data_IF_376402229578
#
_entry.id   IF_376402229578
#
_cell.length_a   1.000
_cell.length_b   1.000
_cell.length_c   1.000
_cell.angle_alpha   90.00
_cell.angle_beta   90.00
_cell.angle_gamma   90.00
#
_symmetry.space_group_name_H-M   'P 1'
#
loop_
_entity.id
_entity.type
_entity.pdbx_description
1 polymer ?
#
# COMPACT_ATOMS: atom_id res chain seq x y z
N UNK A 1 40.05 8.58 -4.81
CA UNK A 1 39.85 9.74 -5.90
C UNK A 1 38.53 9.16 -6.50
N UNK A 2 37.19 9.81 -6.15
CA UNK A 2 36.18 9.72 -6.77
C UNK A 2 35.64 10.18 -8.00
N UNK A 3 36.69 9.28 -9.59
CA UNK A 3 35.77 9.22 -10.74
C UNK A 3 34.67 8.92 -11.46
N UNK A 4 34.33 9.73 -12.00
CA UNK A 4 33.26 9.11 -12.43
C UNK A 4 32.80 7.82 -13.32
N UNK A 5 34.05 7.42 -14.05
CA UNK A 5 34.13 6.42 -14.54
C UNK A 5 34.68 5.06 -13.76
N UNK A 6 35.34 5.65 -12.44
CA UNK A 6 35.92 4.65 -11.65
C UNK A 6 34.55 4.18 -10.74
N UNK A 7 33.52 5.23 -10.06
CA UNK A 7 32.18 5.04 -9.57
C UNK A 7 31.02 4.24 -10.59
N UNK A 8 31.52 4.42 -12.00
CA UNK A 8 30.58 3.74 -12.53
C UNK A 8 30.73 2.29 -12.72
N UNK A 9 32.27 2.15 -12.78
CA UNK A 9 33.10 0.54 -12.82
C UNK A 9 32.94 -0.29 -11.04
N UNK A 10 32.53 0.32 -10.09
CA UNK A 10 32.37 0.03 -8.91
C UNK A 10 31.20 -0.07 -8.62
N UNK A 11 30.30 0.57 -9.19
CA UNK A 11 28.29 0.89 -9.30
C UNK A 11 28.10 -0.76 -9.33
N UNK A 12 28.64 -1.02 -11.07
CA UNK A 12 28.48 -2.20 -11.88
C UNK A 12 28.89 -3.24 -11.31
N UNK A 13 30.70 -3.25 -10.57
CA UNK A 13 31.03 -4.77 -10.26
C UNK A 13 30.11 -5.01 -8.93
N UNK A 14 29.32 -4.04 -8.07
CA UNK A 14 28.67 -4.08 -6.87
C UNK A 14 27.12 -4.85 -7.05
N UNK A 15 26.54 -4.18 -8.47
CA UNK A 15 25.14 -4.87 -8.84
C UNK A 15 25.88 -6.49 -9.41
N UNK A 16 26.73 -6.58 -9.85
CA UNK A 16 27.17 -7.88 -10.33
C UNK A 16 27.20 -9.24 -9.07
N UNK A 17 27.77 -8.43 -8.07
CA UNK A 17 27.95 -9.32 -6.61
C UNK A 17 26.71 -9.50 -5.95
N UNK A 18 25.91 -8.49 -5.66
CA UNK A 18 24.66 -8.36 -5.38
C UNK A 18 23.77 -9.46 -6.23
N UNK A 19 23.80 -9.63 -7.59
CA UNK A 19 23.31 -10.48 -8.16
C UNK A 19 23.68 -11.99 -7.68
N UNK A 20 25.11 -11.99 -8.02
CA UNK A 20 25.71 -13.59 -7.43
C UNK A 20 24.96 -13.86 -6.16
N UNK A 21 24.81 -12.82 -5.17
CA UNK A 21 24.52 -13.18 -3.82
C UNK A 21 22.85 -13.68 -3.77
N UNK A 22 22.21 -12.58 -4.39
CA UNK A 22 20.82 -13.18 -4.43
C UNK A 22 20.50 -14.13 -5.25
N UNK A 23 21.16 -15.04 -6.19
CA UNK A 23 20.86 -15.88 -6.50
C UNK A 23 21.57 -17.17 -5.75
N UNK A 24 22.08 -17.45 -4.78
CA UNK A 24 22.72 -18.13 -3.98
C UNK A 24 22.06 -18.28 -2.67
N UNK A 25 21.37 -17.46 -2.11
CA UNK A 25 20.10 -17.31 -0.98
C UNK A 25 19.31 -16.71 -0.85
N UNK A 26 18.66 -16.18 -2.54
CA UNK A 26 17.05 -16.00 -2.70
C UNK A 26 16.70 -14.70 -1.58
N UNK A 27 17.40 -13.54 -1.42
CA UNK A 27 17.65 -13.16 0.18
C UNK A 27 17.01 -12.17 -0.38
N UNK A 28 16.01 -10.82 0.07
CA UNK A 28 15.21 -9.63 -0.48
C UNK A 28 15.98 -8.30 0.30
N UNK A 29 17.21 -8.70 1.68
CA UNK A 29 17.50 -7.31 1.32
C UNK A 29 18.83 -6.23 0.33
N UNK A 30 18.97 -7.08 -0.28
CA UNK A 30 20.18 -7.46 -1.38
C UNK A 30 19.68 -6.97 -2.41
N UNK A 31 17.86 -6.80 -2.87
CA UNK A 31 17.34 -6.24 -3.79
C UNK A 31 17.13 -4.83 -3.41
N UNK A 32 16.62 -4.40 -2.12
CA UNK A 32 16.58 -2.99 -2.28
C UNK A 32 18.12 -2.14 -2.13
N UNK A 33 19.20 -2.98 -1.90
CA UNK A 33 20.60 -2.20 -1.68
C UNK A 33 20.99 -2.09 -3.42
N UNK A 34 20.82 -3.57 -4.36
CA UNK A 34 20.57 -3.78 -5.55
C UNK A 34 19.27 -2.47 -6.78
N UNK A 35 18.54 -2.16 -5.56
CA UNK A 35 17.88 -1.02 -6.45
C UNK A 35 18.44 0.59 -6.39
N UNK A 36 19.19 0.83 -4.90
CA UNK A 36 19.84 1.70 -5.18
C UNK A 36 21.28 2.06 -5.87
N UNK A 37 21.83 1.04 -5.82
CA UNK A 37 23.10 0.85 -6.63
C UNK A 37 22.72 1.17 -8.09
N UNK A 38 21.45 0.52 -8.71
CA UNK A 38 21.21 0.48 -10.22
C UNK A 38 20.24 2.16 -10.38
N UNK A 39 19.65 3.22 -9.57
CA UNK A 39 19.37 3.85 -9.65
C UNK A 39 20.27 5.66 -9.72
N UNK A 40 21.15 5.17 -8.65
CA UNK A 40 22.55 5.81 -8.81
C UNK A 40 23.41 5.89 -10.30
N UNK A 41 23.37 4.50 -10.71
CA UNK A 41 24.04 3.89 -11.67
C UNK A 41 23.37 4.93 -13.00
N UNK A 42 22.14 4.88 -13.09
CA UNK A 42 21.12 5.36 -13.86
C UNK A 42 21.66 6.75 -14.06
N UNK A 43 21.24 7.72 -13.27
CA UNK A 43 21.69 9.06 -12.69
C UNK A 43 23.31 9.50 -13.16
N UNK A 44 23.89 8.15 -12.61
CA UNK A 44 25.49 9.13 -13.74
C UNK A 44 25.51 8.65 -15.25
N UNK A 45 24.66 8.07 -15.86
CA UNK A 45 24.67 7.55 -17.27
C UNK A 45 23.80 8.53 -18.04
N UNK A 46 22.61 9.25 -17.29
CA UNK A 46 21.67 10.30 -17.97
C UNK A 46 22.34 11.63 -17.77
N UNK A 47 23.42 11.72 -17.18
CA UNK A 47 24.57 12.75 -17.43
C UNK A 47 24.16 14.34 -17.11
N UNK A 48 22.92 14.56 -16.69
CA UNK A 48 22.38 15.79 -16.28
C UNK A 48 23.48 17.33 -16.12
N UNK A 49 24.52 16.76 -15.55
CA UNK A 49 25.66 17.94 -15.11
C UNK A 49 26.65 17.92 -16.20
N UNK A 50 26.43 16.92 -17.29
CA UNK A 50 27.49 16.34 -18.35
C UNK A 50 29.00 16.44 -18.00
N UNK A 51 29.46 16.12 -16.33
CA UNK A 51 30.59 15.43 -15.50
C UNK A 51 30.95 14.28 -16.46
N UNK A 52 30.27 13.20 -16.82
CA UNK A 52 30.64 12.36 -17.45
C UNK A 52 31.40 12.52 -19.25
N UNK A 53 30.51 13.57 -19.56
CA UNK A 53 30.81 14.11 -20.63
C UNK A 53 32.13 14.45 -20.89
N UNK A 54 32.24 15.57 -20.03
CA UNK A 54 33.43 16.15 -19.61
C UNK A 54 34.54 15.35 -19.46
N UNK A 55 34.82 14.31 -18.57
CA UNK A 55 35.78 13.45 -17.97
C UNK A 55 36.55 12.28 -19.32
N UNK A 56 35.04 12.14 -20.19
CA UNK A 56 35.16 11.05 -20.92
C UNK A 56 36.49 12.26 -22.36
N UNK A 57 36.02 13.48 -22.30
CA UNK A 57 36.92 14.13 -23.54
C UNK A 57 38.34 14.78 -22.58
N UNK A 58 38.38 14.71 -21.65
CA UNK A 58 39.35 15.34 -21.28
C UNK A 58 40.71 13.83 -21.20
N UNK A 59 40.13 12.68 -21.27
CA UNK A 59 40.64 11.34 -21.15
C UNK A 59 41.20 11.03 -22.83
N UNK A 60 40.04 11.32 -23.89
CA UNK A 60 39.82 10.88 -25.02
C UNK A 60 40.60 12.18 -26.21
N UNK A 61 40.83 13.48 -25.39
CA UNK A 61 41.26 14.67 -25.84
C UNK A 61 43.08 14.46 -26.31
N UNK A 62 43.29 16.06 -27.01
CA UNK A 62 44.72 15.77 -28.02
C UNK A 62 45.55 15.56 -26.87
N UNK A 63 45.24 15.51 -25.38
CA UNK A 63 46.07 16.29 -24.35
C UNK A 63 46.19 15.06 -22.85
N UNK A 64 45.98 13.31 -23.75
CA UNK A 64 45.45 12.84 -22.99
C UNK A 64 47.58 12.31 -21.70
N UNK A 65 48.01 12.15 -22.62
CA UNK A 65 49.20 12.11 -21.77
C UNK A 65 49.42 12.90 -20.75
N UNK A 66 48.99 14.38 -20.62
CA UNK A 66 49.79 15.25 -19.66
C UNK A 66 48.47 15.41 -18.49
N UNK A 67 47.08 14.87 -18.95
CA UNK A 67 45.89 14.42 -18.06
C UNK A 67 46.02 13.13 -17.12
N UNK A 68 47.30 12.57 -17.73
CA UNK A 68 47.11 11.18 -17.26
C UNK A 68 48.26 11.17 -15.93
N UNK A 69 49.68 11.86 -16.67
CA UNK A 69 50.13 12.06 -15.63
C UNK A 69 50.13 13.38 -14.02
N UNK A 70 49.02 14.17 -14.47
CA UNK A 70 48.11 14.55 -13.53
C UNK A 70 47.13 14.20 -12.73
N UNK A 71 46.49 13.34 -13.35
CA UNK A 71 46.25 12.48 -12.15
C UNK A 71 46.91 11.47 -11.56
N UNK A 72 47.69 10.92 -12.38
CA UNK A 72 48.74 9.89 -11.45
C UNK A 72 49.72 10.68 -10.32
N UNK A 73 49.44 12.24 -10.67
CA UNK A 73 50.44 12.71 -9.59
C UNK A 73 49.48 12.75 -8.67
N UNK A 74 48.43 12.85 -8.37
CA UNK A 74 47.87 13.49 -7.71
C UNK A 74 46.90 12.02 -6.60
N UNK A 75 47.27 10.62 -7.56
CA UNK A 75 46.73 9.51 -6.79
C UNK A 75 47.74 9.15 -5.87
N UNK A 76 49.65 9.55 -6.55
CA UNK A 76 50.28 9.09 -5.64
C UNK A 76 50.58 10.07 -4.13
N UNK A 77 50.03 11.21 -4.50
CA UNK A 77 50.22 12.18 -3.54
C UNK A 77 49.00 12.06 -2.70
N UNK A 78 48.18 11.45 -2.83
CA UNK A 78 46.82 10.69 -1.81
C UNK A 78 47.39 9.59 -0.97
N UNK A 79 48.20 8.63 -1.76
CA UNK A 79 48.83 7.65 -1.38
C UNK A 79 49.74 7.71 -0.57
N UNK A 80 50.81 8.91 -0.33
CA UNK A 80 51.94 9.16 0.26
C UNK A 80 51.03 9.95 1.48
N UNK A 81 49.89 10.30 1.23
CA UNK A 81 49.20 11.15 2.97
C UNK A 81 48.61 9.99 3.27
N UNK A 82 48.21 8.85 3.19
CA UNK A 82 47.11 7.76 3.30
C UNK A 82 47.99 6.25 3.48
N UNK A 83 49.15 6.45 3.42
CA UNK A 83 50.01 4.83 3.70
C UNK A 83 49.38 3.52 4.13
N UNK A 84 49.03 4.04 5.40
CA UNK A 84 48.26 2.61 6.34
C UNK A 84 46.75 2.60 5.89
N UNK A 85 46.68 2.93 4.32
CA UNK A 85 44.93 2.87 3.65
C UNK A 85 45.11 1.57 2.82
N UNK A 86 44.44 0.71 3.23
CA UNK A 86 44.21 -0.61 2.46
C UNK A 86 42.88 -0.59 1.66
N UNK A 87 43.58 -0.63 0.30
CA UNK A 87 42.05 -0.44 -0.53
C UNK A 87 41.73 -2.32 -0.05
N UNK A 88 40.14 -2.02 0.50
CA UNK A 88 39.54 -3.27 0.64
C UNK A 88 39.14 -3.37 -0.53
N UNK A 89 39.49 -4.62 -0.96
CA UNK A 89 38.60 -5.12 -2.66
C UNK A 89 37.04 -5.23 -2.21
N UNK A 90 36.43 -5.05 -3.00
CA UNK A 90 34.60 -5.22 -3.13
C UNK A 90 34.73 -6.66 -2.78
N UNK A 91 35.37 -7.67 -3.19
CA UNK A 91 35.06 -9.32 -3.10
C UNK A 91 35.57 -9.34 -1.75
N UNK A 92 36.05 -8.83 -0.89
CA UNK A 92 36.03 -9.03 0.55
C UNK A 92 35.24 -8.52 1.64
N UNK A 93 34.51 -7.74 0.90
CA UNK A 93 33.72 -6.69 1.88
C UNK A 93 32.25 -7.86 1.61
N UNK A 94 31.93 -8.30 0.39
CA UNK A 94 31.24 -9.39 0.25
C UNK A 94 31.14 -10.84 0.96
N UNK A 95 32.23 -11.21 0.78
CA UNK A 95 32.40 -12.47 1.39
C UNK A 95 32.00 -12.35 3.05
N UNK A 96 33.00 -11.09 3.73
CA UNK A 96 32.44 -10.61 5.33
C UNK A 96 31.22 -10.28 5.70
N UNK A 97 30.76 -10.01 4.49
CA UNK A 97 29.01 -10.21 4.53
C UNK A 97 28.25 -11.82 4.45
N UNK A 98 28.85 -12.23 3.77
CA UNK A 98 28.43 -13.83 4.06
C UNK A 98 28.40 -14.66 4.83
N UNK A 99 29.95 -14.41 5.33
CA UNK A 99 31.10 -14.71 6.72
C UNK A 99 29.81 -14.23 8.37
N UNK A 100 29.17 -12.98 8.28
CA UNK A 100 28.44 -12.36 9.16
C UNK A 100 26.55 -13.10 9.22
N UNK A 101 26.85 -13.79 7.64
CA UNK A 101 25.12 -14.46 7.66
C UNK A 101 25.21 -15.66 8.24
N UNK A 102 26.56 -16.21 8.17
CA UNK A 102 26.45 -17.59 8.48
C UNK A 102 26.63 -17.70 10.27
N UNK A 103 26.81 -16.43 10.55
CA UNK A 103 27.19 -16.37 12.18
C UNK A 103 25.87 -16.58 12.68
N UNK A 104 25.35 -17.80 13.44
CA UNK A 104 24.16 -17.32 13.68
C UNK A 104 23.80 -16.87 15.05
N UNK A 105 24.58 -16.21 15.66
CA UNK A 105 24.89 -15.01 16.69
C UNK A 105 24.30 -14.12 16.19
N UNK A 106 24.70 -13.65 14.95
CA UNK A 106 24.05 -12.19 14.51
C UNK A 106 22.48 -12.27 13.39
N UNK A 107 22.87 -13.51 13.34
CA UNK A 107 21.47 -13.86 12.57
C UNK A 107 19.89 -14.19 13.49
N UNK A 108 20.38 -14.98 14.38
CA UNK A 108 19.00 -14.63 15.95
C UNK A 108 18.64 -12.72 15.99
N UNK A 109 19.26 -11.45 15.80
CA UNK A 109 19.08 -10.70 16.22
C UNK A 109 17.77 -9.85 15.05
N UNK A 110 18.42 -10.58 13.70
CA UNK A 110 17.11 -10.05 12.51
C UNK A 110 16.29 -10.68 12.23
N UNK A 111 16.15 -11.68 12.86
CA UNK A 111 14.85 -12.50 13.20
C UNK A 111 13.69 -11.62 12.72
N UNK A 112 12.75 -12.22 12.08
CA UNK A 112 11.76 -11.29 11.57
C UNK A 112 10.31 -11.66 12.74
N UNK A 113 10.63 -10.71 13.79
CA UNK A 113 9.33 -10.81 14.51
C UNK A 113 7.95 -11.49 14.11
N UNK A 114 7.34 -12.29 14.66
CA UNK A 114 6.06 -12.76 14.27
C UNK A 114 5.20 -13.06 15.73
N UNK A 115 3.94 -12.74 15.95
CA UNK A 115 3.35 -13.25 17.27
C UNK A 115 3.00 -14.76 17.42
N UNK A 116 3.33 -15.35 18.69
CA UNK A 116 2.99 -16.87 18.44
C UNK A 116 1.83 -17.33 17.69
N UNK A 117 0.40 -16.62 17.62
CA UNK A 117 -0.61 -17.01 17.25
C UNK A 117 -0.24 -16.84 15.56
N UNK A 118 0.71 -15.87 15.28
CA UNK A 118 1.01 -16.39 13.44
C UNK A 118 2.04 -17.35 13.17
N UNK A 119 2.04 -18.32 14.01
CA UNK A 119 3.52 -19.21 14.14
C UNK A 119 4.48 -19.04 12.85
N UNK A 120 5.51 -17.92 13.15
CA UNK A 120 6.27 -18.07 12.10
C UNK A 120 5.89 -17.77 10.48
N UNK A 121 4.46 -17.43 10.14
CA UNK A 121 4.08 -16.89 9.06
C UNK A 121 2.94 -18.12 8.74
N UNK A 122 2.86 -19.15 9.53
CA UNK A 122 1.62 -20.07 8.61
C UNK A 122 0.27 -19.91 9.11
N UNK A 123 0.11 -18.70 10.02
CA UNK A 123 -1.64 -18.51 10.29
C UNK A 123 -1.24 -17.09 10.65
N UNK A 124 -2.56 -16.57 10.00
CA UNK A 124 -3.24 -14.95 10.61
C UNK A 124 -3.70 -14.55 12.25
N UNK A 125 -3.13 -13.60 12.17
CA UNK A 125 -3.44 -13.39 13.42
C UNK A 125 -5.00 -12.32 13.52
N UNK A 126 -6.07 -12.97 13.06
CA UNK A 126 -7.24 -11.86 13.14
C UNK A 126 -7.87 -11.27 14.03
N UNK A 127 -7.75 -11.69 15.22
CA UNK A 127 -8.91 -11.24 16.57
C UNK A 127 -8.83 -9.56 16.75
N UNK A 128 -7.43 -9.49 16.86
CA UNK A 128 -7.68 -7.39 17.04
C UNK A 128 -8.69 -7.04 16.04
N UNK A 129 -8.28 -7.54 14.32
CA UNK A 129 -8.83 -6.95 13.40
C UNK A 129 -10.97 -7.34 13.82
N UNK A 130 -11.18 -8.26 14.04
CA UNK A 130 -11.92 -8.86 14.32
C UNK A 130 -13.15 -8.11 15.41
N UNK A 131 -12.35 -7.81 16.50
CA UNK A 131 -12.80 -6.92 17.58
C UNK A 131 -13.22 -5.16 16.80
N UNK A 132 -12.08 -4.80 16.07
CA UNK A 132 -12.43 -3.58 15.38
C UNK A 132 -13.91 -4.07 14.12
N UNK A 133 -13.80 -4.99 13.60
CA UNK A 133 -15.08 -5.33 13.00
C UNK A 133 -16.23 -5.51 13.65
N UNK A 134 -16.32 -5.91 14.72
CA UNK A 134 -17.51 -5.65 15.67
C UNK A 134 -17.62 -4.53 15.99
N UNK A 135 -17.01 -3.27 16.20
CA UNK A 135 -17.09 -2.34 16.50
C UNK A 135 -17.84 -1.22 15.12
N UNK A 136 -17.78 -2.06 14.37
CA UNK A 136 -18.46 -0.78 12.87
C UNK A 136 -19.97 -0.88 12.80
N UNK A 137 -20.67 0.12 13.07
CA UNK A 137 -21.96 0.33 13.58
C UNK A 137 -22.74 0.06 12.20
N UNK A 138 -23.74 -1.08 12.34
CA UNK A 138 -24.56 -1.28 11.00
C UNK A 138 -23.96 -3.13 10.67
N UNK A 139 -22.84 -3.20 10.37
CA UNK A 139 -22.37 -4.66 10.43
C UNK A 139 -23.50 -5.84 11.06
N UNK A 140 -23.57 -6.91 10.10
CA UNK A 140 -23.88 -8.25 10.60
C UNK A 140 -22.76 -8.58 11.58
N UNK A 141 -23.56 -9.01 12.78
CA UNK A 141 -22.89 -9.74 13.99
C UNK A 141 -22.58 -11.32 13.32
N UNK A 142 -21.46 -11.78 13.30
CA UNK A 142 -20.84 -12.40 13.03
C UNK A 142 -19.82 -13.72 13.85
N UNK A 143 -20.08 -14.71 13.88
CA UNK A 143 -18.81 -15.16 14.92
C UNK A 143 -17.51 -15.95 14.45
N UNK A 144 -16.42 -15.98 15.01
CA UNK A 144 -14.79 -15.70 14.26
C UNK A 144 -14.69 -16.91 13.34
N UNK A 145 -15.17 -17.88 12.92
CA UNK A 145 -15.11 -18.58 11.65
C UNK A 145 -15.70 -17.91 10.58
N UNK A 146 -16.60 -17.47 10.47
CA UNK A 146 -17.38 -16.78 9.37
C UNK A 146 -16.65 -15.40 9.30
N UNK A 147 -16.77 -14.98 10.42
CA UNK A 147 -15.11 -13.43 9.28
C UNK A 147 -14.63 -14.05 9.29
N UNK A 148 -13.38 -15.14 9.59
CA UNK A 148 -12.06 -15.81 8.25
C UNK A 148 -12.17 -15.79 6.94
N UNK A 149 -13.64 -16.50 7.21
CA UNK A 149 -14.16 -17.02 5.65
C UNK A 149 -14.91 -15.51 4.50
N UNK A 150 -15.10 -14.72 5.58
CA UNK A 150 -15.62 -13.09 4.75
C UNK A 150 -15.47 -12.24 4.68
N UNK A 151 -14.55 -11.90 5.83
CA UNK A 151 -13.39 -10.39 6.14
C UNK A 151 -12.87 -9.89 4.41
N UNK A 152 -13.13 -10.60 3.81
CA UNK A 152 -12.53 -9.67 2.09
C UNK A 152 -14.17 -9.70 0.92
N UNK A 153 -15.28 -10.16 1.44
CA UNK A 153 -16.41 -9.80 1.14
C UNK A 153 -17.45 -8.79 1.26
N UNK A 154 -16.71 -7.57 0.96
CA UNK A 154 -17.28 -6.09 0.90
C UNK A 154 -18.00 -5.91 0.28
N UNK A 155 -19.09 -6.55 -0.51
CA UNK A 155 -20.20 -6.40 -1.08
C UNK A 155 -21.55 -6.57 0.05
N UNK A 156 -21.07 -7.11 0.91
CA UNK A 156 -22.18 -7.44 1.70
C UNK A 156 -22.36 -6.54 2.39
N UNK A 157 -21.72 -5.86 2.95
CA UNK A 157 -21.24 -4.78 3.94
C UNK A 157 -22.09 -3.22 3.71
N UNK A 158 -23.24 -3.52 4.33
CA UNK A 158 -23.94 -2.18 4.35
C UNK A 158 -23.69 -0.62 3.91
N UNK A 159 -23.81 0.16 2.84
CA UNK A 159 -23.24 1.22 2.36
C UNK A 159 -23.20 2.24 3.72
N UNK A 160 -24.51 1.89 4.44
CA UNK A 160 -24.83 3.22 5.79
C UNK A 160 -22.96 2.80 6.25
N UNK A 161 -22.97 1.23 6.90
CA UNK A 161 -21.49 1.30 7.76
C UNK A 161 -20.86 1.12 6.82
N UNK A 162 -20.50 1.40 5.63
CA UNK A 162 -19.30 1.82 4.78
C UNK A 162 -18.41 3.43 5.15
N UNK A 163 -19.55 4.27 5.66
CA UNK A 163 -19.76 5.68 5.34
C UNK A 163 -18.99 6.20 6.94
N UNK A 164 -18.56 4.93 7.56
CA UNK A 164 -18.68 5.27 9.31
C UNK A 164 -17.48 5.33 9.74
N UNK A 165 -16.38 6.15 10.46
CA UNK A 165 -15.14 6.44 10.75
C UNK A 165 -14.62 5.24 11.17
N UNK A 166 -15.66 4.18 12.39
CA UNK A 166 -15.13 2.70 12.62
C UNK A 166 -14.52 1.95 11.56
N UNK A 167 -15.34 2.18 10.21
CA UNK A 167 -14.96 1.03 9.26
C UNK A 167 -13.90 1.54 8.39
N UNK A 168 -13.91 3.12 8.21
CA UNK A 168 -12.46 3.22 7.86
C UNK A 168 -11.33 3.02 9.15
N UNK A 169 -11.71 2.39 10.00
CA UNK A 169 -10.48 2.05 10.60
C UNK A 169 -10.22 0.89 10.68
N UNK A 170 -11.23 0.38 10.57
CA UNK A 170 -11.38 -1.21 10.77
C UNK A 170 -10.10 -1.35 9.25
N UNK A 171 -10.94 -0.90 7.94
CA UNK A 171 -10.12 -1.13 6.58
C UNK A 171 -8.73 -0.72 6.83
N UNK A 172 -8.48 0.23 7.71
CA UNK A 172 -6.95 1.31 7.71
C UNK A 172 -6.22 -0.66 8.43
N UNK A 173 -6.59 -0.84 9.84
CA UNK A 173 -5.99 -1.69 10.50
C UNK A 173 -5.49 -3.44 9.70
N UNK A 174 -6.42 -3.71 8.91
CA UNK A 174 -6.57 -4.83 8.56
C UNK A 174 -5.39 -4.36 7.04
N UNK A 175 -5.54 -3.70 6.14
CA UNK A 175 -4.83 -3.37 5.32
C UNK A 175 -3.67 -3.16 6.09
N UNK A 176 -3.30 -2.90 6.77
CA UNK A 176 -1.66 -1.77 7.46
C UNK A 176 -1.14 -4.07 8.09
N UNK A 177 -2.05 -4.15 8.49
CA UNK A 177 -1.97 -5.77 9.23
C UNK A 177 -1.51 -6.80 7.70
N UNK A 178 -2.21 -7.00 6.84
CA UNK A 178 -1.90 -7.75 5.77
C UNK A 178 -0.60 -7.46 4.81
N UNK A 179 -0.40 -6.03 5.03
CA UNK A 179 0.85 -5.34 3.91
C UNK A 179 1.92 -5.88 4.78
N UNK A 180 1.75 -5.75 6.35
CA UNK A 180 2.91 -6.24 7.23
C UNK A 180 3.54 -7.30 7.07
N UNK A 181 1.93 -8.61 6.95
CA UNK A 181 2.67 -10.14 6.89
C UNK A 181 2.74 -10.23 5.82
N UNK A 182 2.40 -10.01 4.84
CA UNK A 182 2.86 -10.09 3.31
C UNK A 182 4.39 -9.72 3.49
N UNK A 183 4.62 -8.51 4.03
CA UNK A 183 5.94 -8.40 4.01
C UNK A 183 7.25 -9.16 4.39
N UNK A 184 6.62 -9.45 6.16
CA UNK A 184 7.47 -10.57 6.83
C UNK A 184 7.41 -11.66 6.04
N UNK A 185 6.46 -12.38 5.28
CA UNK A 185 6.39 -14.00 4.74
C UNK A 185 6.86 -14.08 3.57
N UNK A 186 6.78 -12.94 2.75
CA UNK A 186 7.18 -13.12 1.39
C UNK A 186 7.61 -12.10 0.81
N UNK A 187 8.70 -11.13 1.31
CA UNK A 187 9.69 -10.16 1.07
C UNK A 187 9.94 -10.45 -0.29
N UNK A 188 9.90 -11.20 -1.05
CA UNK A 188 10.50 -11.27 -2.34
C UNK A 188 8.92 -10.75 -3.06
N UNK A 189 7.76 -10.73 -3.13
CA UNK A 189 7.02 -10.52 -3.60
C UNK A 189 6.76 -8.46 -3.70
N UNK A 190 6.45 -7.99 -4.73
CA UNK A 190 6.54 -6.84 -5.22
C UNK A 190 4.71 -6.62 -4.90
N UNK A 191 4.51 -6.16 -3.71
CA UNK A 191 3.65 -5.69 -3.60
C UNK A 191 2.76 -4.47 -4.17
N UNK A 192 3.68 -3.44 -4.85
CA UNK A 192 3.42 -2.77 -5.54
C UNK A 192 2.98 -2.80 -6.49
N UNK A 193 3.84 -3.21 -7.33
CA UNK A 193 3.19 -3.79 -8.75
C UNK A 193 1.90 -4.75 -8.36
N UNK A 194 1.48 -5.50 -7.66
CA UNK A 194 0.46 -5.68 -7.34
C UNK A 194 -0.60 -4.73 -6.86
N UNK A 195 -0.35 -4.09 -5.82
CA UNK A 195 -1.58 -2.45 -6.11
C UNK A 195 -1.61 -1.88 -7.42
N UNK A 196 -0.61 -1.50 -7.95
CA UNK A 196 -0.69 -0.82 -9.37
C UNK A 196 -1.30 -1.09 -10.04
N UNK A 197 -1.38 -3.05 -10.73
CA UNK A 197 -2.22 -3.12 -11.44
C UNK A 197 -3.74 -3.06 -10.68
N UNK A 198 -3.97 -3.85 -9.40
CA UNK A 198 -5.11 -3.51 -8.90
C UNK A 198 -5.71 -1.87 -9.06
N UNK A 199 -5.11 -1.11 -8.78
CA UNK A 199 -5.64 0.34 -9.17
C UNK A 199 -6.02 0.44 -10.91
N UNK A 200 -5.20 0.18 -11.55
CA UNK A 200 -5.68 0.55 -12.94
C UNK A 200 -6.81 -0.42 -13.26
N UNK A 201 -7.17 -1.38 -13.04
CA UNK A 201 -8.50 -2.37 -12.81
C UNK A 201 -9.50 -1.90 -12.30
N UNK A 202 -8.88 -1.09 -10.78
CA UNK A 202 -10.17 -0.55 -9.95
C UNK A 202 -10.25 0.94 -10.66
N UNK A 203 -9.97 1.46 -11.44
CA UNK A 203 -10.12 3.09 -11.92
C UNK A 203 -10.99 2.85 -13.15
N UNK A 204 -10.93 1.48 -13.98
CA UNK A 204 -11.60 1.47 -14.88
C UNK A 204 -13.34 0.82 -14.74
N UNK A 205 -13.53 0.12 -13.74
CA UNK A 205 -14.53 -0.49 -12.93
C UNK A 205 -15.45 0.73 -12.50
N UNK A 206 -14.42 1.63 -11.68
CA UNK A 206 -15.11 2.71 -10.68
C UNK A 206 -15.81 3.58 -11.89
N UNK A 207 -15.18 4.27 -13.13
CA UNK A 207 -15.65 5.18 -13.74
C UNK A 207 -16.96 4.55 -14.56
N UNK A 208 -16.72 3.09 -14.71
CA UNK A 208 -18.06 2.09 -15.36
C UNK A 208 -19.33 2.00 -14.35
N UNK A 209 -18.82 2.41 -13.10
CA UNK A 209 -19.91 2.22 -11.86
C UNK A 209 -20.10 0.62 -11.72
N UNK A 210 -19.46 -0.51 -11.89
CA UNK A 210 -19.29 -1.86 -11.74
C UNK A 210 -18.57 -2.31 -10.38
N UNK A 211 -18.32 -1.67 -9.86
CA UNK A 211 -17.83 -1.79 -8.48
C UNK A 211 -18.59 -2.13 -7.34
N UNK A 212 -18.34 -3.88 -6.94
CA UNK A 212 -19.12 -4.35 -5.97
C UNK A 212 -19.20 -3.83 -4.69
N UNK A 213 -20.71 -3.55 -4.49
CA UNK A 213 -20.92 -3.13 -3.03
C UNK A 213 -20.46 -1.61 -3.31
N UNK A 214 -20.29 -0.84 -4.46
CA UNK A 214 -19.94 0.96 -4.49
C UNK A 214 -21.38 0.71 -6.02
N UNK A 215 -22.43 0.63 -5.81
CA UNK A 215 -23.22 1.05 -6.96
C UNK A 215 -23.74 2.94 -7.64
N UNK A 216 -23.81 3.33 -8.63
CA UNK A 216 -23.99 4.18 -9.01
C UNK A 216 -25.70 4.73 -8.25
N UNK A 217 -26.36 4.06 -8.02
CA UNK A 217 -28.12 4.25 -7.50
C UNK A 217 -27.48 4.22 -5.70
N UNK A 218 -26.73 3.52 -5.11
CA UNK A 218 -26.38 4.35 -3.66
C UNK A 218 -25.73 5.50 -3.46
N UNK A 219 -24.57 5.52 -5.17
CA UNK A 219 -24.46 6.76 -5.18
C UNK A 219 -25.55 8.13 -5.44
N UNK A 220 -26.52 8.29 -5.90
CA UNK A 220 -27.54 8.35 -6.54
C UNK A 220 -28.73 9.40 -4.96
N UNK A 221 -28.43 8.82 -3.85
CA UNK A 221 -28.70 9.80 -3.04
C UNK A 221 -27.91 10.70 -2.89
N UNK A 222 -26.54 10.86 -3.28
CA UNK A 222 -25.41 11.93 -2.93
C UNK A 222 -25.49 12.72 -4.30
N UNK A 223 -26.14 12.07 -5.42
CA UNK A 223 -26.34 13.29 -6.78
C UNK A 223 -27.57 13.53 -7.02
N UNK A 224 -28.47 14.19 -5.55
CA UNK A 224 -29.46 15.64 -5.52
C UNK A 224 -28.16 16.23 -5.39
N UNK A 225 -27.21 16.61 -6.24
CA UNK A 225 -26.63 17.84 -6.77
C UNK A 225 -27.92 18.26 -7.77
N UNK A 226 -28.89 19.12 -6.87
CA UNK A 226 -30.07 19.85 -7.35
C UNK A 226 -29.57 20.29 -8.77
N UNK A 227 -31.11 20.11 -9.98
CA UNK A 227 -30.41 21.23 -11.11
C UNK A 227 -30.86 22.32 -10.44
N UNK A 228 -29.96 23.53 -10.75
CA UNK A 228 -30.62 24.87 -11.21
C UNK A 228 -31.68 24.79 -11.94
N UNK A 229 -32.57 25.71 -11.77
CA UNK A 229 -33.98 25.91 -12.23
C UNK A 229 -34.20 27.37 -12.49
N UNK A 230 -33.61 28.01 -13.70
CA UNK A 230 -34.01 29.54 -13.91
C UNK A 230 -35.69 29.87 -13.78
N UNK A 231 -35.48 30.65 -12.53
CA UNK A 231 -37.00 31.20 -12.33
C UNK A 231 -37.45 32.32 -13.25
N UNK A 232 -36.24 33.25 -14.28
CA UNK A 232 -36.65 34.13 -14.74
C UNK A 232 -37.95 34.25 -15.65
N UNK A 233 -38.37 32.73 -16.12
CA UNK A 233 -39.45 32.79 -17.09
C UNK A 233 -40.94 32.56 -16.37
N UNK A 234 -40.61 32.43 -14.70
CA UNK A 234 -42.01 32.22 -14.41
C UNK A 234 -42.36 32.90 -13.67
N UNK A 235 -44.32 33.40 -13.67
CA UNK A 235 -44.68 34.87 -12.80
C UNK A 235 -45.42 34.47 -11.89
N UNK A 236 -45.48 32.87 -11.18
CA UNK A 236 -46.20 33.02 -10.16
C UNK A 236 -44.95 31.64 -9.70
N UNK A 237 -45.62 31.24 -8.53
CA UNK A 237 -45.14 30.27 -7.57
C UNK A 237 -46.66 29.10 -8.63
N UNK A 238 -47.57 29.13 -8.86
CA UNK A 238 -48.57 28.40 -9.72
C UNK A 238 -47.99 27.55 -10.60
N UNK A 239 -47.14 28.32 -11.64
CA UNK A 239 -46.31 28.24 -12.91
C UNK A 239 -45.57 27.25 -12.84
N UNK A 240 -45.20 27.06 -11.40
CA UNK A 240 -43.75 26.30 -11.28
C UNK A 240 -44.55 24.53 -10.74
N UNK A 241 -46.05 24.59 -10.39
CA UNK A 241 -46.46 23.16 -9.85
C UNK A 241 -46.29 22.43 -10.93
N UNK A 242 -46.72 22.56 -12.21
CA UNK A 242 -46.72 21.83 -13.30
C UNK A 242 -45.39 20.93 -13.54
N UNK A 243 -44.13 21.87 -12.75
CA UNK A 243 -43.11 20.71 -12.92
C UNK A 243 -42.99 19.65 -12.05
N UNK A 244 -44.01 19.63 -11.26
CA UNK A 244 -43.62 18.37 -10.34
C UNK A 244 -42.95 18.24 -9.43
N UNK A 245 -43.20 17.29 -8.12
CA UNK A 245 -42.63 17.21 -7.04
C UNK A 245 -41.12 16.71 -7.40
N UNK A 246 -40.36 15.90 -7.89
CA UNK A 246 -38.89 15.84 -8.27
C UNK A 246 -38.20 16.92 -8.92
N UNK A 247 -38.82 17.61 -9.52
CA UNK A 247 -38.36 18.59 -10.33
C UNK A 247 -38.01 19.87 -9.57
N UNK A 248 -38.78 20.13 -8.48
CA UNK A 248 -38.82 21.32 -7.45
C UNK A 248 -38.00 20.90 -6.41
N UNK A 249 -37.91 19.70 -5.76
CA UNK A 249 -37.27 19.07 -5.04
C UNK A 249 -36.03 19.28 -5.66
N UNK A 250 -35.62 18.81 -6.58
CA UNK A 250 -34.46 18.69 -7.22
C UNK A 250 -33.69 20.10 -7.46
N UNK A 251 -34.37 21.55 -8.06
CA UNK A 251 -34.12 22.67 -7.83
C UNK A 251 -34.28 23.40 -6.16
N UNK A 252 -34.93 22.93 -5.09
CA UNK A 252 -35.00 23.11 -3.99
C UNK A 252 -33.64 22.82 -3.57
N UNK A 253 -33.39 21.95 -3.98
CA UNK A 253 -31.86 21.30 -3.33
C UNK A 253 -30.77 21.68 -3.93
N UNK A 254 -30.62 22.11 -5.07
CA UNK A 254 -30.18 22.80 -5.76
C UNK A 254 -29.56 24.37 -4.98
N UNK A 255 -30.52 25.05 -4.57
CA UNK A 255 -30.21 26.67 -4.25
C UNK A 255 -30.05 25.66 -2.26
N UNK A 256 -29.95 24.52 -1.59
CA UNK A 256 -29.63 24.45 -0.13
C UNK A 256 -31.19 24.32 0.29
N UNK A 257 -31.99 24.91 -0.29
CA UNK A 257 -33.23 24.74 0.65
C UNK A 257 -33.78 23.25 1.24
N UNK A 258 -34.78 23.58 2.31
CA UNK A 258 -35.56 22.33 3.09
C UNK A 258 -36.60 21.74 1.57
N UNK A 259 -36.53 20.37 0.88
CA UNK A 259 -37.57 20.22 -0.22
C UNK A 259 -38.98 19.59 0.68
N UNK A 260 -39.23 20.02 2.21
CA UNK A 260 -40.65 19.00 2.86
C UNK A 260 -42.00 19.93 2.51
N UNK A 261 -42.74 19.39 2.37
CA UNK A 261 -43.84 20.30 2.32
C UNK A 261 -44.79 19.54 0.80
N UNK A 262 -45.91 20.17 0.79
CA UNK A 262 -46.72 19.93 -0.34
C UNK A 262 -46.48 20.58 -1.28
N UNK A 263 -46.64 19.91 -2.88
CA UNK A 263 -46.15 20.51 -3.90
C UNK A 263 -46.07 22.27 -4.13
N UNK A 264 -47.74 23.03 -3.71
CA UNK A 264 -47.43 24.26 -3.31
C UNK A 264 -46.42 24.97 -2.77
N UNK A 265 -46.09 24.59 -1.12
CA UNK A 265 -45.32 24.99 -0.18
C UNK A 265 -43.95 24.76 -1.09
N UNK A 266 -43.52 23.82 -1.69
CA UNK A 266 -42.22 23.70 -2.40
C UNK A 266 -41.84 24.68 -4.08
N UNK A 267 -42.89 24.93 -4.27
CA UNK A 267 -43.47 25.72 -5.82
C UNK A 267 -43.26 27.46 -4.89
N UNK A 268 -44.07 27.41 -4.12
CA UNK A 268 -44.17 29.41 -3.32
C UNK A 268 -42.25 29.34 -2.64
N UNK A 269 -41.91 28.31 -1.93
CA UNK A 269 -40.35 28.29 -1.36
C UNK A 269 -39.72 28.54 -2.42
N UNK A 270 -39.75 27.61 -3.80
CA UNK A 270 -38.64 27.92 -5.20
C UNK A 270 -38.89 29.76 -5.55
N UNK A 271 -39.98 30.03 -5.93
CA UNK A 271 -39.98 30.89 -6.41
C UNK A 271 -39.97 32.86 -5.27
N UNK A 272 -40.01 31.92 -3.88
CA UNK A 272 -39.79 32.95 -3.01
C UNK A 272 -38.05 33.39 -3.40
N UNK A 273 -37.72 32.32 -3.85
CA UNK A 273 -35.70 32.68 -4.54
C UNK A 273 -35.50 33.49 -5.39
N UNK A 274 -36.76 33.79 -5.87
CA UNK A 274 -36.66 34.83 -7.50
C UNK A 274 -36.33 36.17 -6.99
N UNK A 275 -35.16 36.62 -7.58
CA UNK A 275 -34.56 37.85 -7.94
C UNK A 275 -33.92 38.04 -6.70
N UNK A 276 -33.65 37.56 -5.44
CA UNK A 276 -32.96 37.39 -4.30
C UNK A 276 -31.32 36.72 -4.71
N UNK A 277 -30.01 37.60 -5.00
CA UNK A 277 -29.22 37.37 -4.74
C UNK A 277 -28.86 36.53 -3.33
N UNK A 278 -28.55 35.15 -3.56
CA UNK A 278 -27.56 34.68 -2.17
C UNK A 278 -26.71 35.41 -1.58
N UNK A 279 -26.88 35.95 -0.51
CA UNK A 279 -25.70 36.58 0.26
C UNK A 279 -24.12 36.05 0.31
N UNK A 280 -23.58 36.62 0.58
CA UNK A 280 -22.03 36.22 0.52
C UNK A 280 -21.56 35.50 1.18
N UNK A 281 -22.73 35.37 2.19
CA UNK A 281 -22.67 34.36 3.55
C UNK A 281 -23.12 32.97 3.19
N UNK A 282 -24.18 32.73 2.10
CA UNK A 282 -25.26 31.84 1.91
C UNK A 282 -23.91 31.17 0.89
N UNK A 283 -23.22 31.76 -0.01
CA UNK A 283 -22.51 31.32 -0.72
C UNK A 283 -21.38 30.98 -0.35
N UNK A 284 -20.91 31.39 0.55
CA UNK A 284 -19.94 30.78 1.25
C UNK A 284 -20.26 29.18 2.01
N UNK A 285 -21.40 29.13 2.85
CA UNK A 285 -21.66 28.32 3.23
C UNK A 285 -22.09 26.59 2.10
N UNK A 286 -22.70 27.17 1.07
CA UNK A 286 -22.53 26.41 -0.21
C UNK A 286 -21.88 25.86 -0.49
N UNK A 287 -20.79 26.78 -0.83
CA UNK A 287 -19.12 26.60 -1.29
C UNK A 287 -18.79 25.61 -0.12
N UNK A 288 -18.34 25.78 0.66
CA UNK A 288 -18.09 24.92 2.25
C UNK A 288 -18.91 23.39 1.98
N UNK A 289 -20.31 23.46 1.65
CA UNK A 289 -20.89 22.69 1.85
C UNK A 289 -20.82 21.21 0.72
N UNK A 290 -20.18 22.27 -0.43
CA UNK A 290 -19.44 21.57 -1.99
C UNK A 290 -18.43 20.92 -1.51
N UNK A 291 -17.43 21.16 -1.09
CA UNK A 291 -16.31 21.14 -0.75
C UNK A 291 -16.57 19.97 0.43
N UNK A 292 -16.81 19.90 1.59
CA UNK A 292 -17.27 18.99 2.60
C UNK A 292 -18.12 17.29 1.50
N UNK A 293 -18.18 17.99 0.62
CA UNK A 293 -19.08 16.53 0.06
C UNK A 293 -18.03 16.15 -1.07
N UNK A 294 -17.32 17.12 -1.66
CA UNK A 294 -16.18 16.23 -2.19
C UNK A 294 -15.49 15.43 -1.80
N UNK A 295 -14.88 16.04 -0.44
CA UNK A 295 -14.40 15.60 0.37
C UNK A 295 -14.06 14.25 0.86
N UNK A 296 -15.66 14.09 1.27
CA UNK A 296 -16.67 12.93 1.62
C UNK A 296 -16.20 11.57 0.07
N UNK A 297 -16.63 12.45 -1.02
CA UNK A 297 -16.58 10.90 -1.97
C UNK A 297 -15.08 10.74 -2.21
N UNK A 298 -14.07 11.59 -1.99
CA UNK A 298 -12.46 11.18 -2.11
C UNK A 298 -12.60 9.96 -1.02
N UNK A 299 -12.95 10.39 -0.23
CA UNK A 299 -12.49 9.40 1.02
C UNK A 299 -13.63 8.13 0.60
N UNK A 300 -14.65 7.84 0.52
CA UNK A 300 -15.27 6.66 -0.14
C UNK A 300 -15.10 5.98 -1.65
N UNK A 301 -14.27 6.69 -2.34
CA UNK A 301 -13.23 6.62 -3.71
C UNK A 301 -12.17 5.63 -2.54
N UNK A 302 -11.19 6.38 -1.76
CA UNK A 302 -10.22 5.85 -1.17
C UNK A 302 -10.39 4.22 -0.45
N UNK A 303 -11.69 4.30 0.38
CA UNK A 303 -12.25 3.24 0.91
C UNK A 303 -12.61 1.93 0.20
N UNK A 304 -13.48 2.47 -1.10
CA UNK A 304 -13.46 0.98 -2.20
C UNK A 304 -11.98 1.00 -2.73
N UNK A 305 -10.88 1.65 -2.98
CA UNK A 305 -10.16 1.12 -3.91
C UNK A 305 -8.83 0.24 -2.78
N UNK A 306 -9.31 0.69 -1.15
CA UNK A 306 -8.98 -0.21 0.15
C UNK A 306 -8.99 -1.69 0.41
N UNK A 307 -10.75 -1.89 -0.27
CA UNK A 307 -11.21 -2.77 -0.33
C UNK A 307 -10.80 -3.71 -1.36
N UNK A 308 -10.60 -2.68 -2.51
CA UNK A 308 -9.76 -3.94 -3.92
C UNK A 308 -8.23 -4.26 -3.47
N UNK A 309 -7.46 -3.41 -2.62
CA UNK A 309 -6.29 -3.91 -2.43
C UNK A 309 -6.31 -5.05 -1.05
N UNK A 310 -7.29 -5.39 -0.23
CA UNK A 310 -7.50 -6.04 0.47
C UNK A 310 -7.53 -7.34 -0.16
N UNK A 311 -8.48 -7.44 -1.13
CA UNK A 311 -8.93 -8.28 -1.97
C UNK A 311 -8.20 -9.29 -1.99
N UNK A 312 -7.38 -8.41 -2.80
CA UNK A 312 -5.78 -8.67 -3.83
C UNK A 312 -4.95 -9.64 -2.58
N UNK A 313 -4.73 -8.96 -1.58
CA UNK A 313 -3.70 -9.45 -0.36
C UNK A 313 -4.29 -10.66 0.20
N UNK A 314 -5.81 -11.05 0.12
CA UNK A 314 -6.74 -12.07 0.89
C UNK A 314 -6.56 -12.71 0.04
N UNK A 315 -6.42 -13.07 -1.64
CA UNK A 315 -6.35 -13.64 -2.79
C UNK A 315 -4.71 -14.32 -2.23
N UNK A 316 -3.64 -13.58 -2.41
CA UNK A 316 -2.37 -14.09 -2.16
C UNK A 316 -2.34 -14.11 -1.19
N UNK A 317 -2.93 -14.49 -0.02
CA UNK A 317 -3.14 -15.46 1.56
C UNK A 317 -3.86 -16.66 1.63
N UNK A 318 -4.21 -17.03 0.50
CA UNK A 318 -5.34 -17.56 0.47
C UNK A 318 -5.12 -19.01 1.50
N UNK A 319 -3.90 -19.96 1.07
CA UNK A 319 -3.55 -20.79 1.72
C UNK A 319 -3.58 -20.33 3.71
N UNK A 320 -2.83 -19.27 3.63
CA UNK A 320 -2.93 -19.06 5.10
C UNK A 320 -3.90 -18.35 5.98
N UNK A 321 -5.14 -18.03 5.03
CA UNK A 321 -6.70 -17.76 5.26
C UNK A 321 -6.90 -19.38 6.14
N UNK A 322 -7.27 -20.17 4.47
CA UNK A 322 -7.83 -21.20 4.98
C UNK A 322 -7.18 -22.12 5.92
N UNK A 323 -5.68 -22.27 6.00
CA UNK A 323 -4.83 -22.82 7.61
C UNK A 323 -5.22 -22.24 8.78
N UNK A 324 -5.53 -20.75 9.14
CA UNK A 324 -5.79 -20.17 9.47
C UNK A 324 -7.16 -20.67 10.30
N UNK A 325 -8.24 -20.67 9.55
CA UNK A 325 -9.46 -21.12 9.88
C UNK A 325 -9.67 -22.68 9.98
N UNK A 326 -9.06 -23.86 9.37
CA UNK A 326 -8.85 -24.89 9.79
C UNK A 326 -8.27 -24.92 11.73
N UNK A 327 -6.77 -24.32 11.65
CA UNK A 327 -6.63 -24.18 13.25
C UNK A 327 -7.93 -23.15 14.16
N UNK A 328 -8.29 -22.53 14.28
CA UNK A 328 -9.32 -22.05 14.90
C UNK A 328 -10.77 -23.46 14.98
N UNK A 329 -11.06 -23.94 13.95
CA UNK A 329 -12.00 -24.95 14.04
C UNK A 329 -11.55 -26.13 14.71
N UNK A 330 -9.79 -26.30 14.52
CA UNK A 330 -9.28 -27.35 15.26
C UNK A 330 -9.83 -27.32 16.98
N UNK A 331 -9.22 -25.90 17.26
CA UNK A 331 -8.98 -25.71 18.22
C UNK A 331 -10.59 -25.21 19.46
N UNK A 332 -11.71 -24.90 18.59
CA UNK A 332 -12.87 -25.28 18.79
C UNK A 332 -13.19 -26.39 19.10
N UNK A 333 -12.89 -27.43 18.41
CA UNK A 333 -13.67 -29.04 18.59
C UNK A 333 -12.92 -29.56 19.67
N UNK A 334 -11.95 -29.28 20.34
CA UNK A 334 -11.42 -29.41 21.69
C UNK A 334 -11.49 -29.48 22.76
N UNK A 335 -11.62 -30.06 24.02
CA UNK A 335 -11.78 -30.29 25.19
C UNK A 335 -11.23 -29.42 26.10
N UNK A 336 -11.77 -28.89 26.80
CA UNK A 336 -10.77 -27.74 27.61
C UNK A 336 -9.02 -28.18 28.28
N UNK A 337 -9.41 -29.23 28.68
CA UNK A 337 -7.82 -30.24 28.94
C UNK A 337 -6.74 -30.62 27.81
N UNK A 338 -7.36 -30.36 26.65
CA UNK A 338 -6.52 -30.91 25.01
C UNK A 338 -5.56 -29.55 24.40
N UNK A 339 -6.67 -28.23 24.84
CA UNK A 339 -6.12 -27.19 24.61
C UNK A 339 -5.13 -26.07 25.21
N UNK A 340 -4.97 -26.95 26.51
CA UNK A 340 -3.65 -26.51 27.81
C UNK A 340 -2.30 -26.75 27.31
N UNK A 341 -2.69 -28.56 26.51
CA UNK A 341 -1.64 -29.65 26.24
C UNK A 341 -0.49 -29.17 25.16
N UNK A 342 -1.35 -28.01 23.61
CA UNK A 342 -0.94 -27.76 22.89
C UNK A 342 -0.49 -26.58 22.90
N UNK A 343 -1.16 -25.39 23.70
CA UNK A 343 -0.29 -24.68 24.33
C UNK A 343 0.68 -24.16 24.97
N UNK A 344 1.06 -25.48 25.54
CA UNK A 344 2.64 -26.07 26.52
C UNK A 344 3.20 -26.63 25.47
N UNK A 345 3.13 -27.37 24.10
CA UNK A 345 3.07 -28.48 23.68
C UNK A 345 3.75 -27.48 22.27
N UNK A 346 4.03 -26.73 21.92
CA UNK A 346 4.55 -26.19 20.51
C UNK A 346 6.04 -26.61 21.04
N UNK A 347 6.17 -27.34 19.83
CA UNK A 347 7.87 -27.76 19.79
C UNK A 347 8.74 -26.83 19.32
N UNK A 348 9.84 -26.20 20.60
CA UNK A 348 11.38 -25.66 20.48
C UNK A 348 11.19 -26.57 19.34
N UNK A 349 11.51 -26.20 18.40
CA UNK A 349 12.17 -26.46 16.81
C UNK A 349 13.35 -27.22 17.17
N UNK A 350 13.93 -28.26 17.00
CA UNK A 350 14.24 -29.34 17.58
C UNK A 350 15.78 -29.25 16.32
N UNK A 351 16.96 -28.70 16.78
CA UNK A 351 17.85 -28.48 16.06
C UNK A 351 18.67 -29.79 15.48
N UNK A 352 18.12 -30.24 15.21
CA UNK A 352 18.47 -32.31 15.44
C UNK A 352 18.54 -32.75 13.71
N UNK A 353 18.64 -31.83 12.92
CA UNK A 353 18.35 -32.76 11.34
C UNK A 353 19.89 -32.38 10.61
N UNK A 354 20.69 -31.96 10.80
CA UNK A 354 22.29 -31.11 9.76
C UNK A 354 23.51 -32.44 10.59
N UNK A 355 23.27 -33.40 11.26
CA UNK A 355 24.55 -34.05 11.37
C UNK A 355 24.64 -35.89 10.47
N UNK A 356 23.94 -35.77 9.41
CA UNK A 356 24.22 -37.03 8.55
C UNK A 356 25.11 -36.54 7.30
N UNK A 357 25.51 -35.70 7.27
CA UNK A 357 25.66 -34.97 5.43
C UNK A 357 27.21 -35.23 5.21
N UNK A 358 28.20 -34.70 6.78
CA UNK A 358 29.57 -34.67 6.79
C UNK A 358 30.41 -36.14 6.98
N UNK A 359 29.83 -37.51 6.85
CA UNK A 359 30.67 -37.99 6.87
C UNK A 359 30.84 -39.35 5.55
N UNK A 360 31.09 -38.82 4.83
CA UNK A 360 30.82 -39.31 3.02
C UNK A 360 31.95 -39.01 2.20
N UNK A 361 32.54 -37.75 2.65
CA UNK A 361 33.46 -37.41 1.77
C UNK A 361 35.02 -37.41 1.94
N UNK A 362 35.15 -38.55 2.83
CA UNK A 362 36.86 -38.79 3.58
C UNK A 362 36.46 -40.19 3.47
N UNK A 363 36.85 -40.56 2.15
CA UNK A 363 37.88 -42.77 1.66
C UNK A 363 36.80 -42.42 0.49
N UNK A 364 37.21 -42.28 -0.71
CA UNK A 364 37.96 -42.51 -1.93
C UNK A 364 38.93 -41.48 -3.05
#
# INVERSE_FOLDING_TARGET
MDTILETQRRLHEERDRLIDSMTKEFLHERKSRYNATTRKLRSLYEDEDKNREKELRAIAGPNEFAEFYSRFKSLKDAHRRNPDEIAVPLSLEFQKMNEAIEDIEMAEKDMVEFTDEESYGRFLDMHTIFDKYLNVKGVKKMDYITFLAHFDKFAEIPTASKKSGSYREYLSALKEYLMDFIGRTRPLLDLEEEFSKVNTDFEKKWEEGSVPGWSREQHGALMHSGAFLDLSSFESAADLEPLGLDRLKSALIALGLKCGGTLKERAERLFATKGHKLSDLELSVLAKKKDADLKERMKLREAARNEAHIQRMAAILSEEKEATRENVERKQARGASENVEEEEGEPEISDDEEETSQRSIRER
#
